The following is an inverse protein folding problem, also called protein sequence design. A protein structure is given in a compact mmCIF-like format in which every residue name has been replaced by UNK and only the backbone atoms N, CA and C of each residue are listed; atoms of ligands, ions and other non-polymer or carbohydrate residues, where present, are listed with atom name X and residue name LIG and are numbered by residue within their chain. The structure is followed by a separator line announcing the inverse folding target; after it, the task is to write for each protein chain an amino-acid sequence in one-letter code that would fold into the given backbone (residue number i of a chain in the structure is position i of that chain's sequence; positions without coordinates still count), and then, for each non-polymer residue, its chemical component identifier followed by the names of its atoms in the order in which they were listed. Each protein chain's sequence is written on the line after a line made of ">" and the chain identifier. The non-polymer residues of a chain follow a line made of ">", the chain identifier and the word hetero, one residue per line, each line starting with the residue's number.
data_IF_265518551460
#
_entry.id   IF_265518551460
#
_cell.length_a   1.000
_cell.length_b   1.000
_cell.length_c   1.000
_cell.angle_alpha   90.00
_cell.angle_beta   90.00
_cell.angle_gamma   90.00
#
_symmetry.space_group_name_H-M   'P 1'
#
loop_
_entity.id
_entity.type
_entity.pdbx_description
1 polymer ?
#
# COMPACT_ATOMS: atom_id res chain seq x y z
N UNK A 1 6.44 16.87 -16.53
CA UNK A 1 5.04 16.79 -15.90
C UNK A 1 5.25 17.25 -14.05
N UNK A 2 4.49 18.06 -13.90
CA UNK A 2 4.23 18.20 -12.45
C UNK A 2 3.79 17.58 -11.56
N UNK A 3 4.78 17.04 -10.55
CA UNK A 3 3.95 15.89 -9.37
C UNK A 3 3.08 16.87 -8.68
N UNK A 4 1.51 16.48 -8.26
CA UNK A 4 1.09 16.50 -7.41
C UNK A 4 1.40 15.58 -5.87
N UNK A 5 0.90 17.25 -5.04
CA UNK A 5 1.47 16.18 -3.51
C UNK A 5 -0.60 16.49 -2.79
N UNK A 6 -0.48 14.93 -2.70
CA UNK A 6 -1.58 14.61 -1.73
C UNK A 6 -1.17 14.73 0.08
N UNK A 7 -1.73 15.65 0.81
CA UNK A 7 -1.79 14.86 2.26
C UNK A 7 -2.42 14.51 3.01
N UNK A 8 -2.03 13.28 3.45
CA UNK A 8 -3.42 12.24 4.28
C UNK A 8 -3.05 12.88 5.26
N UNK A 9 -4.30 13.53 5.97
CA UNK A 9 -4.33 13.63 7.62
C UNK A 9 -3.91 12.04 8.23
N UNK A 10 -3.14 12.50 9.36
CA UNK A 10 -3.43 11.43 10.19
C UNK A 10 -5.00 10.30 10.75
N UNK A 11 -5.05 9.20 10.71
CA UNK A 11 -6.24 8.20 10.87
C UNK A 11 -7.01 8.44 9.52
N UNK A 12 -6.44 8.79 8.35
CA UNK A 12 -7.16 8.93 7.00
C UNK A 12 -6.87 7.90 6.22
N UNK A 13 -7.28 8.17 5.37
CA UNK A 13 -7.09 7.36 3.91
C UNK A 13 -7.14 8.30 2.62
N UNK A 14 -6.80 7.90 1.99
CA UNK A 14 -6.60 8.31 0.33
C UNK A 14 -6.44 7.00 -0.86
N UNK A 15 -7.58 7.86 -1.78
CA UNK A 15 -7.00 7.32 -3.37
C UNK A 15 -6.65 7.79 -3.99
N UNK A 16 -5.73 7.38 -4.85
CA UNK A 16 -5.12 8.75 -5.97
C UNK A 16 -5.32 7.12 -7.17
N UNK A 17 -5.54 7.99 -8.64
CA UNK A 17 -5.33 7.28 -9.62
C UNK A 17 -3.68 7.37 -9.96
N UNK A 18 -3.25 6.18 -11.16
CA UNK A 18 -1.78 6.31 -11.54
C UNK A 18 -1.77 5.27 -13.03
N UNK A 19 -1.42 6.02 -13.97
CA UNK A 19 -1.53 5.52 -15.05
C UNK A 19 0.26 4.66 -15.58
N UNK A 20 0.12 3.39 -16.54
CA UNK A 20 1.23 2.65 -16.35
C UNK A 20 2.53 3.59 -16.76
N UNK A 21 3.55 3.13 -16.05
CA UNK A 21 4.55 4.05 -15.92
C UNK A 21 4.56 5.38 -15.25
N UNK A 22 3.74 5.90 -14.75
CA UNK A 22 3.70 6.96 -13.33
C UNK A 22 4.21 6.38 -12.13
N UNK A 23 5.05 7.45 -11.45
CA UNK A 23 5.29 6.88 -10.44
C UNK A 23 4.88 7.41 -8.90
N UNK A 24 4.80 6.81 -7.78
CA UNK A 24 4.02 7.00 -6.45
C UNK A 24 4.96 7.62 -5.82
N UNK A 25 5.12 8.65 -4.86
CA UNK A 25 6.20 8.44 -3.95
C UNK A 25 5.50 8.63 -2.49
N UNK A 26 5.65 8.09 -1.55
CA UNK A 26 4.78 7.82 -0.47
C UNK A 26 5.90 8.45 0.68
N UNK A 27 5.48 9.72 0.93
CA UNK A 27 6.60 10.57 2.07
C UNK A 27 6.12 9.94 3.32
N UNK A 28 6.71 9.13 4.33
CA UNK A 28 6.78 9.66 5.77
C UNK A 28 7.38 10.99 6.17
N UNK A 29 6.61 12.30 6.28
CA UNK A 29 6.83 13.39 6.88
C UNK A 29 8.16 12.88 8.22
N UNK A 30 7.02 12.60 9.42
CA UNK A 30 8.10 12.23 10.76
C UNK A 30 8.73 10.76 10.84
N UNK A 31 8.85 9.80 9.96
CA UNK A 31 9.15 9.00 10.43
C UNK A 31 8.61 7.94 10.95
N UNK A 32 7.53 7.99 11.76
CA UNK A 32 6.98 7.17 13.12
C UNK A 32 5.92 6.76 12.64
N UNK A 33 5.03 7.13 11.45
CA UNK A 33 3.94 7.23 11.18
C UNK A 33 3.97 5.31 10.02
N UNK A 34 2.94 4.77 10.25
CA UNK A 34 2.66 2.92 9.67
C UNK A 34 1.76 3.80 8.62
N UNK A 35 2.26 3.40 7.16
CA UNK A 35 1.62 3.71 6.11
C UNK A 35 1.14 1.94 5.86
N UNK A 36 -0.73 1.85 5.35
CA UNK A 36 -0.98 0.85 5.09
C UNK A 36 -1.28 0.84 3.70
N UNK A 37 -1.09 0.40 2.40
CA UNK A 37 -0.98 0.40 0.82
C UNK A 37 -1.53 -0.49 0.82
N UNK A 38 -2.64 -0.20 -0.21
CA UNK A 38 -3.51 -1.21 -1.30
C UNK A 38 -3.48 -0.36 -2.83
N UNK A 39 -3.48 -1.76 -4.32
CA UNK A 39 -3.73 -1.20 -5.05
C UNK A 39 -4.51 -2.20 -6.27
N UNK A 40 -5.19 -1.49 -6.61
CA UNK A 40 -6.14 -1.80 -7.84
C UNK A 40 -5.86 -1.58 -9.06
N UNK A 41 -6.60 -3.12 -9.60
CA UNK A 41 -6.95 -2.32 -11.35
C UNK A 41 -7.97 -1.90 -11.77
N UNK A 42 -8.24 -0.70 -12.28
CA UNK A 42 -8.59 0.31 -12.32
C UNK A 42 -10.13 0.11 -13.13
N UNK A 43 -9.42 -1.10 -14.08
CA UNK A 43 -10.45 -1.59 -15.12
C UNK A 43 -11.50 -2.77 -14.20
N UNK A 44 -10.55 -3.45 -13.62
CA UNK A 44 -10.77 -4.63 -12.49
C UNK A 44 -10.70 -4.57 -11.06
N UNK A 45 -11.46 -3.86 -10.51
CA UNK A 45 -11.44 -3.59 -9.03
C UNK A 45 -11.37 -5.37 -8.11
N UNK A 46 -11.47 -6.00 -9.27
CA UNK A 46 -11.15 -7.56 -8.62
C UNK A 46 -9.91 -8.32 -8.13
N UNK A 47 -9.04 -7.35 -9.46
CA UNK A 47 -7.27 -8.08 -9.17
C UNK A 47 -7.21 -6.80 -8.49
N UNK A 48 -5.82 -6.87 -7.25
CA UNK A 48 -5.65 -6.12 -6.49
C UNK A 48 -4.33 -6.93 -5.96
N UNK A 49 -3.23 -5.66 -5.94
CA UNK A 49 -2.08 -6.15 -5.23
C UNK A 49 -2.52 -7.43 -3.82
N UNK A 50 -1.69 -8.35 -3.65
CA UNK A 50 -1.81 -9.50 -3.07
C UNK A 50 -0.29 -9.54 -2.61
N UNK A 51 -0.02 -9.90 -1.22
CA UNK A 51 0.88 -10.12 -0.64
C UNK A 51 1.33 -11.55 -0.45
N UNK A 52 0.30 -12.47 -0.81
CA UNK A 52 0.16 -14.04 -0.92
C UNK A 52 0.91 -14.44 -2.11
N UNK A 53 0.56 -13.30 -3.18
CA UNK A 53 1.15 -13.56 -4.55
C UNK A 53 2.31 -13.14 -4.95
N UNK A 54 2.71 -12.10 -3.94
CA UNK A 54 4.13 -11.34 -3.90
C UNK A 54 4.97 -11.96 -3.22
N UNK A 55 5.37 -12.26 -2.21
CA UNK A 55 6.25 -13.06 -1.28
C UNK A 55 7.20 -14.34 -2.23
N UNK A 56 5.77 -14.93 -2.85
CA UNK A 56 6.97 -15.99 -3.47
C UNK A 56 7.68 -15.56 -4.38
N UNK A 57 7.87 -14.19 -5.26
CA UNK A 57 8.62 -13.53 -6.65
C UNK A 57 10.01 -13.04 -5.40
N UNK A 58 9.88 -12.25 -4.42
CA UNK A 58 11.04 -12.12 -4.01
C UNK A 58 11.38 -12.92 -2.62
N UNK A 59 10.62 -13.98 -2.25
CA UNK A 59 11.23 -15.26 -1.10
C UNK A 59 11.63 -14.39 0.23
N UNK A 60 11.06 -13.66 0.70
CA UNK A 60 11.23 -13.03 2.11
C UNK A 60 10.45 -11.62 2.16
N UNK A 61 10.21 -11.42 3.58
CA UNK A 61 8.45 -10.72 3.83
C UNK A 61 9.05 -9.50 3.39
N UNK A 62 10.37 -8.43 3.13
CA UNK A 62 10.15 -7.22 2.91
C UNK A 62 11.01 -7.02 1.59
N UNK A 63 10.37 -6.51 0.72
CA UNK A 63 10.86 -5.99 -0.84
C UNK A 63 11.61 -4.97 -0.61
N UNK A 64 12.28 -5.48 -1.76
CA UNK A 64 13.64 -4.79 -1.89
C UNK A 64 13.64 -3.67 -3.42
N UNK A 65 14.25 -2.94 -3.89
CA UNK A 65 14.50 -2.23 -5.04
C UNK A 65 14.62 -3.20 -6.05
N UNK A 66 13.80 -2.65 -7.20
CA UNK A 66 13.78 -3.37 -8.11
C UNK A 66 12.78 -4.74 -7.75
N UNK A 67 12.03 -5.05 -7.11
CA UNK A 67 11.78 -5.89 -7.16
C UNK A 67 9.52 -5.33 -7.01
N UNK A 68 9.13 -6.56 -7.37
CA UNK A 68 7.40 -5.92 -7.94
C UNK A 68 7.03 -6.32 -6.67
N UNK A 69 5.65 -5.81 -6.28
CA UNK A 69 4.11 -6.69 -5.84
C UNK A 69 3.75 -6.93 -6.91
N UNK A 70 2.51 -8.29 -6.84
CA UNK A 70 2.17 -9.15 -7.94
C UNK A 70 0.27 -8.90 -7.24
N UNK A 71 -0.58 -8.91 -8.60
CA UNK A 71 -1.94 -9.05 -8.16
C UNK A 71 -2.15 -10.55 -7.99
N UNK A 72 -3.14 -10.46 -7.23
CA UNK A 72 -3.95 -11.77 -6.84
C UNK A 72 -3.96 -12.79 -8.20
N UNK A 73 -3.85 -12.12 -9.60
CA UNK A 73 -3.66 -12.75 -11.11
C UNK A 73 -2.42 -12.44 -11.37
N UNK A 74 -1.20 -13.14 -10.30
CA UNK A 74 -0.15 -13.49 -10.83
C UNK A 74 0.90 -12.41 -11.71
N UNK A 75 0.08 -10.71 -12.34
CA UNK A 75 0.82 -9.78 -12.78
C UNK A 75 1.24 -8.64 -11.85
N UNK A 76 2.58 -8.18 -12.30
CA UNK A 76 3.27 -7.14 -11.54
C UNK A 76 2.12 -5.82 -11.67
N UNK A 77 2.17 -5.15 -10.33
CA UNK A 77 0.99 -4.03 -10.16
C UNK A 77 1.83 -3.16 -9.79
N UNK A 78 2.95 -3.15 -9.01
CA UNK A 78 3.59 -1.69 -8.47
C UNK A 78 5.00 -2.53 -8.76
N UNK A 79 5.79 -1.49 -8.65
CA UNK A 79 7.19 -1.82 -8.51
C UNK A 79 8.65 -1.07 -7.39
N UNK A 80 9.32 -1.75 -6.65
CA UNK A 80 10.07 -0.58 -5.93
C UNK A 80 10.82 -0.17 -6.81
N UNK A 81 10.70 1.07 -7.26
CA UNK A 81 12.09 1.66 -7.70
C UNK A 81 13.23 2.30 -6.40
N UNK A 82 12.77 3.13 -5.48
CA UNK A 82 13.44 3.52 -4.96
C UNK A 82 13.15 3.27 -3.05
N UNK A 83 14.22 3.14 -2.12
CA UNK A 83 13.08 3.09 -1.09
C UNK A 83 14.79 3.85 0.36
N UNK A 84 14.03 5.10 0.72
CA UNK A 84 14.86 5.59 1.61
C UNK A 84 14.75 5.65 3.67
N UNK A 85 13.71 4.98 3.41
CA UNK A 85 13.08 4.22 4.62
C UNK A 85 13.72 3.91 5.78
N UNK A 86 14.91 3.16 5.38
CA UNK A 86 15.62 2.11 5.93
C UNK A 86 14.51 0.74 5.80
N UNK A 87 14.10 0.57 5.02
CA UNK A 87 13.04 -1.00 4.37
C UNK A 87 12.42 -1.23 5.03
N UNK A 88 12.30 -0.96 6.62
CA UNK A 88 11.40 -1.63 7.19
C UNK A 88 9.87 -2.01 6.94
N UNK A 89 9.06 -2.94 6.18
CA UNK A 89 8.00 -3.39 5.58
C UNK A 89 7.87 -4.56 6.14
N UNK A 90 6.21 -4.51 6.02
CA UNK A 90 5.82 -5.63 6.18
C UNK A 90 4.41 -6.12 5.56
N UNK A 91 5.07 -7.11 4.82
CA UNK A 91 3.59 -8.33 4.01
C UNK A 91 3.16 -9.19 4.78
N UNK A 92 3.18 -9.71 5.71
CA UNK A 92 2.46 -10.63 6.45
C UNK A 92 1.62 -10.64 6.77
N UNK A 93 0.90 -9.14 7.94
CA UNK A 93 0.17 -8.89 9.07
C UNK A 93 -0.21 -7.97 7.76
N UNK A 94 -2.08 -8.16 8.54
CA UNK A 94 -2.81 -7.59 7.82
C UNK A 94 -3.32 -6.03 8.45
N UNK A 95 -3.39 -4.94 7.32
CA UNK A 95 -3.87 -3.96 7.95
C UNK A 95 -5.08 -3.71 8.95
N UNK A 96 -4.83 -3.17 10.01
CA UNK A 96 -6.20 -2.71 10.88
C UNK A 96 -6.97 -2.54 10.76
N UNK A 97 -8.29 -2.87 11.18
CA UNK A 97 -9.45 -2.92 10.29
C UNK A 97 -10.57 -2.79 11.86
N UNK A 98 -11.73 -2.53 11.60
CA UNK A 98 -12.45 -2.39 13.26
C UNK A 98 -12.63 -3.77 13.68
N UNK A 99 -12.81 -4.70 13.14
CA UNK A 99 -13.10 -5.99 13.68
C UNK A 99 -11.77 -6.40 15.08
N UNK A 100 -10.61 -5.97 14.12
CA UNK A 100 -9.48 -6.10 15.00
C UNK A 100 -9.04 -5.22 16.40
N UNK A 101 -9.88 -4.37 16.46
CA UNK A 101 -9.92 -3.04 17.05
C UNK A 101 -10.96 -3.49 18.25
N UNK A 102 -11.80 -4.09 18.02
CA UNK A 102 -12.70 -4.62 18.53
C UNK A 102 -12.04 -5.66 19.85
N UNK A 103 -11.28 -7.12 18.74
CA UNK A 103 -10.83 -7.80 19.60
C UNK A 103 -9.96 -7.40 20.84
N UNK A 104 -9.27 -6.59 20.63
CA UNK A 104 -8.30 -5.21 21.15
C UNK A 104 -9.36 -4.65 22.72
N UNK A 105 -10.07 -5.11 22.67
CA UNK A 105 -11.47 -3.90 23.49
C UNK A 105 -11.79 -2.54 22.84
N UNK A 106 -11.16 -1.83 21.86
CA UNK A 106 -11.24 -0.63 21.15
C UNK A 106 -12.45 -0.62 20.93
N UNK A 107 -13.91 -0.25 21.72
CA UNK A 107 -15.38 -0.13 21.01
C UNK A 107 -15.68 1.07 21.05
N UNK A 108 -14.97 2.17 21.31
CA UNK A 108 -15.55 3.63 20.96
C UNK A 108 -15.00 4.42 19.88
N UNK A 109 -14.38 3.56 19.12
CA UNK A 109 -13.40 4.09 18.21
C UNK A 109 -13.59 3.72 16.57
N UNK A 110 -14.23 3.68 15.87
CA UNK A 110 -14.54 3.02 14.53
C UNK A 110 -13.30 3.34 13.81
N UNK A 111 -12.21 3.54 14.52
CA UNK A 111 -11.15 4.10 13.15
C UNK A 111 -9.76 3.81 13.10
N UNK A 112 -9.47 4.12 12.18
CA UNK A 112 -8.22 3.58 11.77
C UNK A 112 -7.21 4.14 12.31
N UNK A 113 -6.04 4.20 12.81
CA UNK A 113 -4.96 4.83 13.84
C UNK A 113 -4.14 4.78 12.65
N UNK A 114 -4.21 4.24 11.53
CA UNK A 114 -2.96 4.50 10.41
C UNK A 114 -3.05 5.13 9.18
N UNK A 115 -2.48 5.41 8.94
CA UNK A 115 -2.86 6.12 7.15
C UNK A 115 -3.21 5.19 6.05
N UNK A 116 -4.17 5.31 5.44
CA UNK A 116 -4.39 4.55 4.19
C UNK A 116 -3.96 5.10 2.78
N UNK A 117 -3.11 4.59 2.24
CA UNK A 117 -3.38 4.96 0.57
C UNK A 117 -3.69 4.24 -0.14
N UNK A 118 -4.49 4.33 -1.34
CA UNK A 118 -5.09 3.68 -2.03
C UNK A 118 -4.95 4.03 -3.73
N UNK A 119 -3.69 2.96 -4.37
CA UNK A 119 -3.44 3.15 -5.41
C UNK A 119 -4.22 2.51 -7.01
N UNK A 120 -4.91 3.38 -7.71
CA UNK A 120 -5.75 2.77 -8.37
C UNK A 120 -5.10 2.88 -9.86
N UNK A 121 -4.24 1.97 -10.57
CA UNK A 121 -3.81 1.54 -11.31
C UNK A 121 -4.85 1.34 -12.95
N UNK A 122 -4.35 2.21 -14.09
CA UNK A 122 -5.01 2.07 -15.44
C UNK A 122 -4.15 1.03 -16.13
N UNK A 123 -5.40 0.23 -16.29
CA UNK A 123 -4.84 -1.05 -17.49
C UNK A 123 -3.50 -0.25 -18.41
N UNK A 124 -2.64 -1.18 -18.17
CA UNK A 124 -1.23 -1.04 -18.99
C UNK A 124 -1.27 -1.83 -20.46
#
# INVERSE_FOLDING_TARGET
>A
MSASIITIPARSGKAAYAEAGQRIKVINTHGQQVVDTWAFRRDNLKEFMSMEHSRPNFMRIRPRVGESFFSNQRRPILTVEEDTSGGVHDTLMAACDNPRYGLLGCTEYPWNTVVRILCVSAPG
#
